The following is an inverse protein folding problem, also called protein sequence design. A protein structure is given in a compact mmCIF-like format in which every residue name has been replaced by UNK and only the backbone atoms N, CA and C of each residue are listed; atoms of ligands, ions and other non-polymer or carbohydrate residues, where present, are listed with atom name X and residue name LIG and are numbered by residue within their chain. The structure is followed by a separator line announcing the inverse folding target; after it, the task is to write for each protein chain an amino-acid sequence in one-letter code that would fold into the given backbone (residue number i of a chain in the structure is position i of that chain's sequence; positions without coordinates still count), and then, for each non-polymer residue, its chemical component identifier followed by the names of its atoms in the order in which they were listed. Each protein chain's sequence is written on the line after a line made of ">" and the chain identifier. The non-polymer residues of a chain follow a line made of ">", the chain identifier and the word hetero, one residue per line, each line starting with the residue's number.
data_IF_291548839381
#
_entry.id   IF_291548839381
#
_cell.length_a   1.000
_cell.length_b   1.000
_cell.length_c   1.000
_cell.angle_alpha   90.00
_cell.angle_beta   90.00
_cell.angle_gamma   90.00
#
_symmetry.space_group_name_H-M   'P 1'
#
loop_
_entity.id
_entity.type
_entity.pdbx_description
1 polymer ?
#
# COMPACT_ATOMS: atom_id res chain seq x y z
N UNK A 1 -18.49 27.09 61.37
CA UNK A 1 -18.20 26.38 60.33
C UNK A 1 -17.79 27.84 59.15
N UNK A 2 -16.38 27.70 59.00
CA UNK A 2 -15.90 29.26 58.76
C UNK A 2 -16.99 29.57 57.07
N UNK A 3 -16.78 30.79 56.72
CA UNK A 3 -17.59 31.04 55.50
C UNK A 3 -16.30 30.31 54.08
N UNK A 4 -15.07 29.75 54.48
CA UNK A 4 -14.63 29.50 53.78
C UNK A 4 -14.77 28.23 53.15
N UNK A 5 -15.94 27.21 54.13
CA UNK A 5 -16.02 26.02 53.74
C UNK A 5 -17.15 25.77 53.00
N UNK A 6 -18.43 26.75 53.11
CA UNK A 6 -19.80 26.90 52.49
C UNK A 6 -19.14 27.56 51.06
N UNK A 7 -18.27 28.06 50.44
CA UNK A 7 -17.91 28.62 49.25
C UNK A 7 -17.39 27.18 48.15
N UNK A 8 -16.59 26.32 49.32
CA UNK A 8 -15.99 24.71 48.59
C UNK A 8 -17.58 23.86 48.51
N UNK A 9 -18.00 24.24 49.27
CA UNK A 9 -19.58 22.77 48.77
C UNK A 9 -20.31 23.32 47.82
N UNK A 10 -20.68 24.59 47.55
CA UNK A 10 -21.68 25.41 46.54
C UNK A 10 -20.74 25.38 45.55
N UNK A 11 -18.91 25.53 45.76
CA UNK A 11 -18.58 25.25 44.25
C UNK A 11 -18.59 23.66 43.59
N UNK A 12 -18.42 22.80 44.51
CA UNK A 12 -18.47 21.63 44.17
C UNK A 12 -20.03 20.70 43.93
N UNK A 13 -20.75 21.02 43.87
CA UNK A 13 -22.34 21.15 44.13
C UNK A 13 -22.31 21.86 42.63
N UNK A 14 -22.26 22.83 42.01
CA UNK A 14 -22.25 23.53 41.03
C UNK A 14 -21.55 22.35 39.93
N UNK A 15 -19.99 22.24 40.04
CA UNK A 15 -19.22 21.05 38.94
C UNK A 15 -19.91 19.89 39.09
N UNK A 16 -20.48 19.11 39.89
CA UNK A 16 -21.33 17.47 40.14
C UNK A 16 -22.35 18.43 39.23
N UNK A 17 -23.34 19.76 39.01
CA UNK A 17 -24.22 19.51 38.26
C UNK A 17 -24.02 19.79 36.95
N UNK A 18 -22.80 20.58 36.33
CA UNK A 18 -22.49 20.50 34.94
C UNK A 18 -22.16 19.45 34.43
N UNK A 19 -21.23 18.18 35.25
CA UNK A 19 -20.66 16.82 34.60
C UNK A 19 -21.52 16.09 34.59
N UNK A 20 -23.11 16.37 35.52
CA UNK A 20 -24.05 15.60 34.82
C UNK A 20 -24.72 16.44 33.87
N UNK A 21 -24.79 16.95 33.84
CA UNK A 21 -25.50 18.13 32.84
C UNK A 21 -24.69 17.15 31.38
N UNK A 22 -23.53 17.73 30.87
CA UNK A 22 -23.00 17.16 29.85
C UNK A 22 -23.16 15.25 29.89
N UNK A 23 -23.18 14.84 30.81
CA UNK A 23 -23.34 13.07 30.35
C UNK A 23 -24.98 12.66 29.99
N UNK A 24 -25.98 14.02 30.06
CA UNK A 24 -27.09 13.47 29.73
C UNK A 24 -27.33 13.88 28.78
N UNK A 25 -26.61 14.71 27.89
CA UNK A 25 -26.16 15.16 26.36
C UNK A 25 -25.77 14.23 25.35
N UNK A 26 -24.58 13.56 26.25
CA UNK A 26 -23.60 12.39 25.08
C UNK A 26 -24.49 10.94 25.19
N UNK A 27 -25.46 11.00 25.82
CA UNK A 27 -25.96 9.57 26.25
C UNK A 27 -27.29 8.94 25.45
N UNK A 28 -27.88 9.83 24.43
CA UNK A 28 -29.49 9.26 23.69
C UNK A 28 -29.37 9.60 22.49
N UNK A 29 -29.43 8.41 21.69
CA UNK A 29 -28.86 8.39 20.10
C UNK A 29 -28.97 6.81 20.11
N UNK A 30 -29.94 6.02 20.63
CA UNK A 30 -30.39 4.61 19.82
C UNK A 30 -31.93 4.52 19.65
N UNK A 31 -32.22 4.40 18.60
CA UNK A 31 -33.44 4.44 18.16
C UNK A 31 -33.34 4.30 16.98
N UNK A 32 -33.81 3.06 16.07
CA UNK A 32 -33.81 2.86 14.64
C UNK A 32 -34.74 3.64 13.80
N UNK A 33 -34.70 3.52 12.84
CA UNK A 33 -36.11 3.62 11.53
C UNK A 33 -35.34 3.87 10.50
N UNK A 34 -35.48 3.31 9.55
CA UNK A 34 -36.26 3.75 7.84
C UNK A 34 -35.47 4.43 6.96
N UNK A 35 -34.30 4.16 6.17
CA UNK A 35 -34.50 4.31 4.34
C UNK A 35 -34.78 5.98 4.48
N UNK A 36 -34.44 6.39 3.21
CA UNK A 36 -34.44 7.83 2.40
C UNK A 36 -33.74 9.07 2.47
N UNK A 37 -32.77 9.04 1.29
CA UNK A 37 -32.66 10.39 1.29
C UNK A 37 -31.25 11.00 1.27
N UNK A 38 -30.55 10.96 0.18
CA UNK A 38 -29.35 11.28 0.08
C UNK A 38 -29.04 12.67 0.10
N UNK A 39 -28.19 13.19 0.72
CA UNK A 39 -27.34 14.54 0.90
C UNK A 39 -26.24 14.57 0.23
N UNK A 40 -26.13 15.36 -1.09
CA UNK A 40 -24.75 15.00 -1.67
C UNK A 40 -23.59 15.89 -0.85
N UNK A 41 -23.32 16.71 0.24
CA UNK A 41 -22.14 16.96 1.16
C UNK A 41 -21.38 16.98 1.93
N UNK A 42 -20.83 15.10 1.90
CA UNK A 42 -19.73 14.94 2.68
C UNK A 42 -18.61 15.81 2.20
N UNK A 43 -18.45 16.77 2.59
CA UNK A 43 -17.04 17.47 2.09
C UNK A 43 -15.95 16.67 2.77
N UNK A 44 -14.54 15.90 2.28
CA UNK A 44 -13.92 14.79 2.40
C UNK A 44 -13.01 15.87 3.13
N UNK A 45 -12.66 16.18 4.34
CA UNK A 45 -11.66 16.44 5.00
C UNK A 45 -10.05 16.09 4.50
N UNK A 46 -9.26 17.29 4.26
CA UNK A 46 -8.07 16.94 3.30
C UNK A 46 -7.35 16.26 4.39
N UNK A 47 -6.78 14.67 3.72
CA UNK A 47 -5.89 14.53 4.51
C UNK A 47 -6.65 12.71 5.02
N UNK A 48 -8.11 12.51 4.58
CA UNK A 48 -8.43 11.49 5.11
C UNK A 48 -7.65 10.45 4.06
N UNK A 49 -6.91 9.09 3.98
CA UNK A 49 -6.97 7.90 3.40
C UNK A 49 -8.17 7.41 2.85
N UNK A 50 -8.61 7.14 1.44
CA UNK A 50 -9.61 6.49 1.46
C UNK A 50 -9.73 5.02 1.73
N UNK A 51 -10.83 4.81 2.20
CA UNK A 51 -11.15 3.49 2.99
C UNK A 51 -10.41 1.57 2.74
N UNK A 52 -9.02 1.35 2.60
CA UNK A 52 -8.63 0.22 2.55
C UNK A 52 -9.57 -0.64 2.69
N UNK A 53 -9.58 -1.50 1.37
CA UNK A 53 -10.65 -2.83 1.28
C UNK A 53 -10.19 -3.51 2.59
N UNK A 54 -10.87 -4.50 3.16
CA UNK A 54 -10.38 -5.66 4.13
C UNK A 54 -9.92 -6.87 3.23
N UNK A 55 -8.87 -7.66 3.44
CA UNK A 55 -8.21 -8.58 3.07
C UNK A 55 -9.42 -9.48 3.09
N UNK A 56 -9.74 -10.44 1.88
CA UNK A 56 -10.96 -11.13 2.05
C UNK A 56 -10.39 -12.86 3.33
N UNK A 57 -11.34 -13.23 3.92
CA UNK A 57 -10.67 -14.38 4.76
C UNK A 57 -10.83 -15.83 4.04
N UNK A 58 -10.00 -16.29 4.30
CA UNK A 58 -9.61 -17.78 3.72
C UNK A 58 -9.72 -17.80 2.27
N UNK A 59 -8.98 -16.79 1.34
CA UNK A 59 -8.85 -16.93 0.27
C UNK A 59 -7.74 -18.11 -0.40
N UNK A 60 -8.22 -18.60 -1.17
CA UNK A 60 -7.37 -20.32 -1.32
C UNK A 60 -5.99 -19.53 -2.27
N UNK A 61 -4.96 -20.60 -1.61
CA UNK A 61 -3.64 -20.32 -2.65
C UNK A 61 -4.32 -20.57 -4.41
N UNK A 62 -3.68 -19.53 -5.23
CA UNK A 62 -3.95 -20.05 -6.48
C UNK A 62 -2.63 -19.81 -7.78
N UNK A 63 -2.33 -20.24 -7.90
CA UNK A 63 -1.27 -20.50 -9.56
C UNK A 63 -2.14 -20.23 -10.77
N UNK A 64 -1.42 -19.05 -11.28
CA UNK A 64 -1.69 -18.88 -12.85
C UNK A 64 -1.18 -19.89 -13.60
N UNK A 65 -1.75 -21.04 -14.68
CA UNK A 65 -1.20 -21.48 -15.15
C UNK A 65 -0.57 -20.49 -16.85
N UNK A 66 -0.01 -21.45 -17.48
CA UNK A 66 1.06 -20.63 -18.84
C UNK A 66 0.29 -20.43 -19.63
N UNK A 67 -1.16 -21.04 -19.95
CA UNK A 67 -1.94 -20.45 -21.06
C UNK A 67 -2.65 -18.81 -20.60
N UNK A 68 -2.77 -18.90 -19.14
CA UNK A 68 -3.35 -17.10 -18.82
C UNK A 68 -2.08 -16.63 -18.84
N UNK A 69 -0.82 -17.01 -18.63
CA UNK A 69 0.10 -16.28 -18.38
C UNK A 69 0.38 -15.25 -19.61
N UNK A 70 0.28 -16.35 -20.67
CA UNK A 70 0.35 -15.68 -22.39
C UNK A 70 -0.42 -15.00 -22.64
N UNK A 71 -1.60 -13.93 -21.86
CA UNK A 71 -3.04 -13.99 -22.36
C UNK A 71 -2.46 -12.34 -21.86
N UNK A 72 -0.98 -11.86 -20.70
CA UNK A 72 -0.49 -10.80 -20.48
C UNK A 72 0.98 -10.91 -20.65
N UNK A 73 1.45 -10.37 -21.25
CA UNK A 73 2.89 -9.94 -21.95
C UNK A 73 3.42 -9.25 -20.93
N UNK A 74 3.54 -9.30 -19.51
CA UNK A 74 4.59 -8.94 -18.57
C UNK A 74 5.90 -8.89 -19.23
N UNK A 75 6.82 -8.02 -18.52
CA UNK A 75 8.00 -7.73 -18.86
C UNK A 75 8.67 -9.24 -18.25
N UNK A 76 9.91 -9.43 -18.92
CA UNK A 76 10.55 -10.05 -18.16
C UNK A 76 11.06 -10.07 -16.33
N UNK A 77 10.78 -10.67 -15.58
CA UNK A 77 11.14 -10.15 -13.95
C UNK A 77 12.32 -10.41 -14.13
N UNK A 78 13.19 -10.88 -14.56
CA UNK A 78 15.24 -11.05 -14.56
C UNK A 78 15.77 -10.37 -15.58
N UNK A 79 17.00 -9.45 -15.10
CA UNK A 79 17.78 -9.18 -16.32
C UNK A 79 19.01 -10.52 -16.01
N UNK A 80 19.23 -11.34 -16.93
CA UNK A 80 19.92 -12.44 -16.99
C UNK A 80 21.15 -12.68 -16.99
N UNK A 81 21.49 -11.43 -17.39
CA UNK A 81 22.99 -10.85 -17.87
C UNK A 81 23.69 -9.89 -16.77
N UNK A 82 22.68 -9.29 -15.92
CA UNK A 82 23.17 -7.71 -14.10
C UNK A 82 23.76 -8.95 -13.34
N UNK A 83 24.74 -8.21 -12.67
CA UNK A 83 24.95 -8.62 -11.63
C UNK A 83 24.14 -8.80 -10.50
N UNK A 84 23.19 -9.73 -9.80
CA UNK A 84 22.49 -9.59 -8.37
C UNK A 84 23.17 -8.39 -7.16
N UNK A 85 22.15 -7.67 -6.40
CA UNK A 85 22.05 -7.10 -5.58
C UNK A 85 22.90 -8.86 -4.57
N UNK A 86 23.75 -8.14 -3.52
CA UNK A 86 24.25 -9.33 -2.83
C UNK A 86 23.93 -8.44 -1.83
N UNK A 87 23.82 -7.31 -1.16
CA UNK A 87 23.75 -6.90 0.34
C UNK A 87 22.26 -6.22 0.27
N UNK A 88 22.37 -5.86 1.94
CA UNK A 88 21.12 -5.56 1.96
C UNK A 88 19.72 -6.25 2.42
N UNK A 89 18.50 -6.17 2.54
CA UNK A 89 17.30 -6.98 2.87
C UNK A 89 16.62 -7.85 2.21
N UNK A 90 16.88 -7.12 0.48
CA UNK A 90 16.43 -7.44 -0.91
C UNK A 90 17.19 -8.72 -1.65
N UNK A 91 18.32 -8.86 -1.13
CA UNK A 91 19.35 -9.41 -1.38
C UNK A 91 19.10 -10.77 -1.51
N UNK A 92 18.50 -11.92 -0.76
CA UNK A 92 18.22 -12.56 -0.56
C UNK A 92 16.12 -12.92 -0.42
N UNK A 93 16.12 -11.96 -0.74
CA UNK A 93 14.40 -12.09 -0.52
C UNK A 93 13.78 -12.65 -1.78
N UNK A 94 13.15 -13.96 -1.41
CA UNK A 94 12.51 -14.78 -2.31
C UNK A 94 11.35 -14.17 -3.10
N UNK A 95 11.44 -14.44 -4.45
CA UNK A 95 9.61 -13.47 -4.87
C UNK A 95 9.37 -14.83 -6.09
N UNK A 96 8.17 -14.67 -6.52
CA UNK A 96 7.58 -15.47 -7.77
C UNK A 96 7.54 -14.43 -9.13
N UNK A 97 7.89 -14.94 -10.04
CA UNK A 97 7.79 -13.84 -10.88
C UNK A 97 6.57 -13.97 -11.87
N UNK A 98 5.52 -13.19 -11.87
CA UNK A 98 4.67 -13.44 -12.60
C UNK A 98 3.84 -13.40 -13.91
N UNK A 99 5.63 -12.87 -14.82
CA UNK A 99 5.32 -13.08 -16.23
C UNK A 99 5.95 -14.86 -16.78
N UNK A 100 6.49 -15.45 -15.85
CA UNK A 100 7.27 -16.86 -16.26
C UNK A 100 6.76 -18.02 -15.19
N UNK A 101 6.34 -17.35 -14.06
CA UNK A 101 5.58 -18.02 -12.91
C UNK A 101 7.18 -18.81 -12.22
N UNK A 102 8.37 -18.20 -12.71
CA UNK A 102 9.73 -18.96 -11.90
C UNK A 102 10.03 -18.14 -10.21
N UNK A 103 10.88 -18.98 -10.06
CA UNK A 103 11.34 -18.27 -8.66
C UNK A 103 12.60 -17.73 -8.55
N UNK A 104 12.85 -16.21 -8.17
CA UNK A 104 14.12 -15.48 -8.22
C UNK A 104 14.11 -14.83 -6.62
N UNK A 105 15.45 -13.91 -6.83
CA UNK A 105 15.32 -12.89 -5.60
C UNK A 105 14.94 -11.54 -5.99
N UNK A 106 14.02 -10.79 -5.10
CA UNK A 106 14.54 -9.51 -5.28
C UNK A 106 15.59 -8.79 -5.64
N UNK A 107 16.72 -8.87 -5.05
CA UNK A 107 18.41 -8.77 -5.44
C UNK A 107 18.86 -8.93 -7.01
N UNK A 108 18.25 -10.04 -7.39
CA UNK A 108 18.67 -10.48 -8.89
C UNK A 108 17.52 -9.54 -9.79
N UNK A 109 16.63 -8.92 -9.40
CA UNK A 109 15.59 -8.01 -9.85
C UNK A 109 16.22 -6.88 -10.19
N UNK A 110 16.93 -6.17 -8.87
CA UNK A 110 17.19 -4.78 -8.81
C UNK A 110 18.50 -4.38 -9.75
N UNK A 111 19.29 -6.00 -9.65
CA UNK A 111 20.74 -5.91 -10.47
C UNK A 111 21.28 -4.71 -10.20
N UNK A 112 21.34 -4.25 -9.08
CA UNK A 112 22.36 -3.39 -8.85
C UNK A 112 22.32 -1.62 -9.14
N UNK A 113 20.36 -1.60 -9.42
CA UNK A 113 20.25 -0.25 -9.84
C UNK A 113 18.94 0.39 -8.56
N UNK A 114 19.27 1.49 -8.26
CA UNK A 114 17.93 1.74 -7.45
C UNK A 114 16.71 1.11 -7.79
N UNK A 115 15.63 0.86 -6.42
CA UNK A 115 14.32 -0.05 -6.77
C UNK A 115 13.34 0.74 -6.12
N UNK A 116 12.33 1.11 -7.03
CA UNK A 116 10.75 1.30 -6.26
C UNK A 116 10.30 -0.14 -6.25
N UNK A 117 10.02 -0.91 -5.21
CA UNK A 117 9.07 -1.46 -4.86
C UNK A 117 7.48 -1.44 -4.33
N UNK A 118 6.59 -1.24 -5.13
CA UNK A 118 5.05 -1.30 -4.65
C UNK A 118 3.86 -2.65 -4.24
N UNK A 119 3.85 -2.29 -3.31
CA UNK A 119 3.24 -4.19 -2.59
C UNK A 119 1.12 -3.45 -2.83
N UNK A 120 0.98 -4.20 -3.46
CA UNK A 120 -0.21 -4.17 -3.78
C UNK A 120 -1.36 -5.23 -3.84
N UNK A 121 -2.41 -5.30 -3.42
CA UNK A 121 -3.52 -6.55 -3.75
C UNK A 121 -4.52 -6.01 -4.82
N UNK A 122 -5.70 -7.10 -5.46
CA UNK A 122 -6.69 -7.36 -5.93
C UNK A 122 -7.69 -6.20 -5.61
N UNK A 123 -7.98 -6.79 -4.08
CA UNK A 123 -8.66 -6.06 -3.23
C UNK A 123 -8.41 -4.71 -2.69
N UNK A 124 -7.37 -4.04 -2.47
CA UNK A 124 -7.17 -2.67 -2.14
C UNK A 124 -7.37 -1.76 -3.66
N UNK A 125 -8.72 -1.01 -3.23
CA UNK A 125 -8.82 -0.11 -4.44
C UNK A 125 -7.77 1.10 -4.45
N UNK A 126 -7.48 1.93 -3.00
CA UNK A 126 -5.95 2.80 -3.48
C UNK A 126 -5.37 1.92 -4.54
N UNK A 127 -4.99 0.84 -4.23
CA UNK A 127 -3.59 0.17 -4.66
C UNK A 127 -3.58 -0.13 -6.79
N UNK A 128 -5.44 -0.50 -6.92
CA UNK A 128 -5.15 -0.42 -8.10
C UNK A 128 -5.73 0.79 -8.77
N UNK A 129 -5.86 1.93 -8.19
CA UNK A 129 -6.06 3.52 -8.88
C UNK A 129 -4.60 3.68 -9.15
N UNK A 130 -3.56 3.41 -8.30
CA UNK A 130 -2.17 3.85 -8.56
C UNK A 130 -1.38 2.93 -9.56
N UNK A 131 -1.70 1.66 -9.88
CA UNK A 131 -1.38 1.03 -10.83
C UNK A 131 -0.81 1.65 -12.52
N UNK A 132 -1.63 2.34 -12.48
CA UNK A 132 -1.40 3.33 -13.96
C UNK A 132 -0.60 4.08 -13.81
N UNK A 133 -0.42 5.22 -12.77
CA UNK A 133 0.85 6.05 -12.58
C UNK A 133 2.07 5.42 -12.17
N UNK A 134 1.79 3.80 -11.67
CA UNK A 134 3.51 3.44 -11.44
C UNK A 134 4.16 3.06 -12.72
N UNK A 135 3.08 2.49 -13.42
CA UNK A 135 3.43 2.20 -14.78
C UNK A 135 3.62 3.62 -15.84
N UNK A 136 3.73 4.34 -15.67
CA UNK A 136 4.17 5.76 -16.44
C UNK A 136 5.41 6.20 -15.93
N UNK A 137 5.02 5.93 -14.80
CA UNK A 137 6.57 6.39 -13.92
C UNK A 137 7.59 5.50 -14.41
N UNK A 138 7.91 4.29 -14.76
CA UNK A 138 8.31 3.02 -14.92
C UNK A 138 8.70 3.13 -16.09
N UNK A 139 7.68 3.92 -17.30
CA UNK A 139 8.51 4.00 -18.44
C UNK A 139 9.49 5.36 -18.55
N UNK A 140 9.06 6.29 -17.92
CA UNK A 140 9.69 7.59 -17.69
C UNK A 140 11.04 7.37 -17.34
N UNK A 141 11.41 6.98 -16.15
CA UNK A 141 12.12 6.04 -15.43
C UNK A 141 13.27 5.62 -16.08
N UNK A 142 12.62 4.33 -17.16
CA UNK A 142 13.11 3.77 -17.55
C UNK A 142 14.53 2.79 -17.06
N UNK A 143 15.49 2.39 -17.67
CA UNK A 143 16.49 1.34 -17.02
C UNK A 143 17.25 2.55 -15.40
N UNK A 144 16.68 3.55 -15.35
CA UNK A 144 17.74 4.68 -14.19
C UNK A 144 17.06 3.74 -12.88
N UNK A 145 15.84 3.22 -12.78
CA UNK A 145 15.53 2.69 -11.67
C UNK A 145 14.84 1.19 -11.89
N UNK A 146 14.69 0.07 -11.31
CA UNK A 146 13.75 -0.83 -11.41
C UNK A 146 13.25 -0.99 -10.43
N UNK A 147 11.48 -0.66 -11.22
CA UNK A 147 10.51 -0.58 -11.02
C UNK A 147 9.54 -2.27 -11.09
N UNK A 148 9.29 -2.49 -9.58
CA UNK A 148 8.53 -3.49 -9.37
C UNK A 148 7.27 -3.48 -8.55
N UNK A 149 6.29 -4.32 -9.04
CA UNK A 149 5.03 -4.48 -8.32
C UNK A 149 4.98 -5.50 -7.45
N UNK A 150 4.49 -5.80 -6.47
CA UNK A 150 4.13 -6.93 -5.84
C UNK A 150 3.09 -7.22 -5.36
N UNK A 151 2.41 -8.32 -5.84
CA UNK A 151 1.02 -8.76 -5.61
C UNK A 151 1.12 -9.31 -4.18
N UNK A 152 0.74 -8.84 -2.95
CA UNK A 152 0.62 -9.86 -1.94
C UNK A 152 -0.60 -9.82 -1.00
N UNK A 153 -1.25 -11.37 -1.85
CA UNK A 153 -1.72 -11.83 -2.01
C UNK A 153 -1.84 -13.35 -1.94
N UNK A 154 -2.66 -14.36 -1.33
CA UNK A 154 -2.43 -16.14 -2.09
C UNK A 154 -3.28 -16.20 -3.36
N UNK A 155 -3.79 -14.99 -3.65
CA UNK A 155 -4.49 -15.43 -4.86
C UNK A 155 -3.87 -14.90 -5.98
N UNK A 156 -2.50 -15.36 -6.95
CA UNK A 156 -2.24 -14.96 -7.91
C UNK A 156 -3.03 -14.38 -9.07
N UNK A 157 -3.96 -15.80 -9.09
CA UNK A 157 -4.82 -15.40 -10.18
C UNK A 157 -6.04 -14.00 -10.57
N UNK A 158 -6.30 -13.93 -9.22
CA UNK A 158 -6.75 -12.42 -8.88
C UNK A 158 -6.19 -11.09 -9.16
N UNK A 159 -4.36 -11.02 -8.95
CA UNK A 159 -3.84 -10.43 -9.12
C UNK A 159 -3.85 -10.21 -10.84
N UNK A 160 -3.38 -11.16 -11.51
CA UNK A 160 -3.56 -11.40 -13.06
C UNK A 160 -4.47 -10.57 -13.29
N UNK A 161 -6.04 -10.99 -13.19
CA UNK A 161 -6.96 -10.49 -13.62
C UNK A 161 -7.19 -8.93 -13.61
N UNK A 162 -6.35 -8.87 -12.40
CA UNK A 162 -6.49 -7.29 -12.19
C UNK A 162 -5.97 -6.47 -12.78
N UNK A 163 -4.53 -6.88 -13.32
CA UNK A 163 -3.34 -6.46 -14.46
C UNK A 163 -3.91 -6.38 -15.25
N UNK A 164 -4.30 -7.62 -16.15
CA UNK A 164 -5.49 -7.25 -17.48
C UNK A 164 -6.66 -6.23 -17.78
N UNK A 165 -7.32 -6.38 -16.54
CA UNK A 165 -8.57 -5.63 -16.61
C UNK A 165 -7.75 -4.17 -16.52
N UNK A 166 -6.48 -3.19 -16.28
CA UNK A 166 -6.34 -2.25 -16.02
C UNK A 166 -5.37 -1.44 -16.77
N UNK A 167 -4.84 -3.13 -17.72
CA UNK A 167 -3.96 -2.48 -18.85
C UNK A 167 -2.33 -2.47 -18.23
N UNK A 168 -2.15 -2.95 -17.46
CA UNK A 168 -0.67 -3.01 -16.69
C UNK A 168 0.06 -4.29 -17.52
N UNK A 169 1.18 -3.75 -18.23
CA UNK A 169 1.40 -4.58 -18.80
C UNK A 169 3.20 -4.60 -19.13
N UNK A 170 3.84 -2.84 -18.97
CA UNK A 170 4.92 -2.83 -18.79
C UNK A 170 5.49 -2.60 -17.39
N UNK A 171 5.06 -3.10 -16.32
CA UNK A 171 5.51 -3.50 -14.94
C UNK A 171 6.07 -4.94 -14.71
N UNK A 172 7.33 -4.44 -14.09
CA UNK A 172 7.60 -6.21 -13.56
C UNK A 172 7.33 -6.71 -12.38
N UNK A 173 6.27 -7.72 -12.33
CA UNK A 173 5.34 -7.93 -11.74
C UNK A 173 6.11 -9.82 -10.65
N UNK A 174 5.77 -9.16 -9.71
CA UNK A 174 5.47 -10.29 -9.15
C UNK A 174 4.51 -10.90 -7.74
N UNK A 175 4.54 -11.84 -7.35
CA UNK A 175 4.23 -12.73 -6.45
C UNK A 175 4.11 -12.92 -5.29
N UNK A 176 4.13 -12.14 -3.34
CA UNK A 176 4.38 -12.62 -2.43
C UNK A 176 3.02 -13.30 -1.92
N UNK A 177 2.88 -14.64 -1.60
CA UNK A 177 1.62 -15.04 -1.43
C UNK A 177 1.82 -15.43 -0.25
N UNK A 178 2.67 -15.36 0.34
CA UNK A 178 2.75 -15.63 1.73
C UNK A 178 2.98 -13.86 2.65
N UNK A 179 2.90 -13.41 2.27
CA UNK A 179 2.75 -11.65 2.56
C UNK A 179 4.05 -11.52 3.17
N UNK A 180 5.16 -12.18 3.14
CA UNK A 180 6.17 -11.39 3.84
C UNK A 180 6.91 -10.39 3.64
N UNK A 181 7.10 -9.99 2.19
CA UNK A 181 7.92 -8.60 2.17
C UNK A 181 7.87 -7.66 2.96
N UNK A 182 6.41 -7.17 3.42
CA UNK A 182 6.40 -6.28 4.49
C UNK A 182 6.96 -6.06 5.78
N UNK A 183 7.23 -7.49 6.37
CA UNK A 183 7.88 -7.55 7.51
C UNK A 183 9.63 -7.65 7.11
N UNK A 184 9.95 -8.43 6.37
CA UNK A 184 11.45 -8.66 5.87
C UNK A 184 11.87 -6.68 5.25
N UNK A 185 11.54 -6.36 4.85
CA UNK A 185 11.21 -4.64 4.48
C UNK A 185 11.67 -3.37 5.19
N UNK A 186 11.08 -3.85 6.49
CA UNK A 186 10.57 -3.29 7.69
C UNK A 186 9.70 -2.20 7.67
N UNK A 187 8.78 -2.74 6.64
CA UNK A 187 7.26 -2.25 6.41
C UNK A 187 6.17 -2.60 7.43
N UNK A 188 4.63 -1.73 7.66
CA UNK A 188 3.48 -2.33 8.31
C UNK A 188 2.85 -2.95 7.09
N UNK A 189 2.06 -3.87 8.01
CA UNK A 189 1.61 -4.73 6.81
C UNK A 189 0.17 -3.81 6.61
N UNK A 190 -0.05 -3.01 6.04
CA UNK A 190 -0.90 -1.98 5.54
C UNK A 190 -0.48 -1.86 3.90
N UNK A 191 -1.42 -1.98 2.65
CA UNK A 191 -1.72 -1.06 1.66
C UNK A 191 -2.13 -0.11 1.37
N UNK A 192 -2.14 1.14 0.44
CA UNK A 192 -0.59 0.73 -0.11
C UNK A 192 0.28 0.80 0.32
N UNK A 193 1.59 0.65 -0.36
CA UNK A 193 2.96 0.70 0.42
C UNK A 193 3.57 0.62 -0.82
N UNK A 194 4.75 1.65 -0.30
CA UNK A 194 6.00 1.39 -1.61
C UNK A 194 6.93 1.68 -0.87
N UNK A 195 8.11 0.76 -1.29
CA UNK A 195 9.30 0.76 -0.69
C UNK A 195 10.56 1.28 -1.57
N UNK A 196 11.52 2.06 -1.39
CA UNK A 196 12.19 2.60 -2.08
C UNK A 196 13.90 1.97 -1.66
N UNK A 197 14.24 1.57 -2.56
CA UNK A 197 15.53 0.74 -2.16
C UNK A 197 16.74 1.39 -2.88
N UNK A 198 17.63 1.61 -2.18
CA UNK A 198 19.15 2.18 -3.13
C UNK A 198 20.00 0.84 -4.14
N UNK A 199 21.02 1.22 -4.62
CA UNK A 199 21.61 0.50 -5.33
C UNK A 199 22.28 -0.47 -4.92
N UNK A 200 22.94 -0.14 -3.33
CA UNK A 200 23.41 -1.20 -2.54
C UNK A 200 22.23 -2.42 -2.14
N UNK A 201 20.92 -2.26 -2.08
CA UNK A 201 20.08 -2.86 -1.33
C UNK A 201 19.87 -2.24 -0.42
N UNK A 202 19.90 -1.30 0.05
CA UNK A 202 19.18 -0.94 1.66
C UNK A 202 18.19 -0.38 1.46
N UNK A 203 17.23 -0.35 2.17
CA UNK A 203 15.80 0.74 2.29
C UNK A 203 15.77 1.99 2.22
N UNK A 204 15.95 2.93 1.61
CA UNK A 204 15.59 4.29 1.89
C UNK A 204 14.52 4.98 2.55
N UNK A 205 13.41 4.49 2.34
CA UNK A 205 12.13 5.02 2.69
C UNK A 205 11.07 4.08 2.12
N UNK A 206 10.05 3.96 2.79
CA UNK A 206 9.16 3.21 3.20
C UNK A 206 7.48 4.47 3.18
N UNK A 207 6.82 4.63 2.17
CA UNK A 207 5.84 5.44 2.17
C UNK A 207 4.66 4.29 1.84
N UNK A 208 3.47 5.10 2.89
CA UNK A 208 2.35 4.63 3.20
C UNK A 208 1.15 5.30 3.15
N UNK A 209 1.20 5.64 1.65
CA UNK A 209 0.00 6.26 0.76
C UNK A 209 0.08 6.26 -1.23
N UNK A 210 -1.26 6.14 -1.59
CA UNK A 210 -1.29 6.09 -2.79
C UNK A 210 -0.71 7.06 -3.17
N UNK A 211 0.05 7.06 -4.56
CA UNK A 211 0.90 7.99 -5.59
C UNK A 211 -0.39 8.13 -6.95
N UNK A 212 -1.42 8.79 -7.33
CA UNK A 212 -2.08 8.72 -7.97
C UNK A 212 -1.88 9.29 -9.12
N UNK A 213 -0.28 10.05 -9.76
CA UNK A 213 0.21 10.89 -10.70
C UNK A 213 1.19 10.26 -10.73
N UNK A 214 1.81 10.09 -12.16
CA UNK A 214 3.01 10.33 -12.43
C UNK A 214 4.08 11.01 -11.90
N UNK A 215 3.54 11.86 -11.94
CA UNK A 215 4.38 13.14 -11.06
C UNK A 215 5.05 12.58 -9.67
N UNK A 216 3.76 12.79 -8.77
CA UNK A 216 4.04 11.60 -7.51
C UNK A 216 4.57 10.97 -7.21
N UNK A 217 4.99 9.69 -8.45
CA UNK A 217 5.97 8.76 -8.16
C UNK A 217 7.48 9.09 -8.34
N UNK A 218 7.46 10.21 -9.57
CA UNK A 218 8.77 10.67 -10.24
C UNK A 218 9.22 11.67 -8.70
N UNK A 219 8.36 12.36 -8.20
CA UNK A 219 8.87 13.40 -7.40
C UNK A 219 9.33 12.44 -6.17
N UNK A 220 8.75 11.46 -5.59
CA UNK A 220 9.19 10.46 -4.28
C UNK A 220 10.85 9.43 -5.00
N UNK A 221 10.82 9.39 -5.89
CA UNK A 221 11.99 8.79 -6.63
C UNK A 221 13.23 9.40 -6.67
N UNK A 222 12.81 10.87 -6.76
CA UNK A 222 13.94 11.68 -6.82
C UNK A 222 14.34 12.15 -4.92
N UNK A 223 12.90 12.21 -4.43
CA UNK A 223 13.36 12.68 -3.01
C UNK A 223 14.21 11.59 -2.41
N UNK A 224 13.84 9.94 -2.77
CA UNK A 224 14.44 9.05 -1.64
C UNK A 224 15.51 8.40 -2.51
N UNK A 225 15.72 8.25 -3.43
CA UNK A 225 16.45 7.75 -4.25
C UNK A 225 18.03 8.79 -4.93
N UNK A 226 17.43 9.91 -5.06
CA UNK A 226 18.51 10.93 -5.66
C UNK A 226 18.13 10.46 -7.28
N UNK A 227 17.41 9.93 -7.95
CA UNK A 227 17.63 9.93 -9.03
C UNK A 227 16.84 11.06 -10.08
N UNK A 228 17.77 11.59 -10.89
CA UNK A 228 16.84 13.11 -11.11
C UNK A 228 16.50 12.39 -12.29
N UNK A 229 15.10 12.94 -12.68
CA UNK A 229 14.25 12.55 -13.91
C UNK A 229 14.26 13.39 -14.85
#
# INVERSE_FOLDING_TARGET
>A
MSASTRWTLVAFVVLVGVVVALATTLGSDQGGGTAQGGDPASALAPGAAPPVGEPPVDEPVTVVDDDTRATVELPECRDSAAAATTEGPVAGLMVRCMDDGSTTTLGKIQAGKPMVVNLWAYWCEPCRRELPAVQSAAESLGDRVRVVVSHTDPSETKGFDTLESLGIDQLVSVSDQEEELPGILGAPPVLPLTVFVRADGTVAHVLIQPMYSEQDVLDAVEEYLWVTV
#
